data_IF_157240982193
#
_entry.id   IF_157240982193
#
_cell.length_a   1.000
_cell.length_b   1.000
_cell.length_c   1.000
_cell.angle_alpha   90.00
_cell.angle_beta   90.00
_cell.angle_gamma   90.00
#
_symmetry.space_group_name_H-M   'P 1'
#
loop_
_entity.id
_entity.type
_entity.pdbx_description
1 polymer ?
#
# COMPACT_ATOMS: atom_id res chain seq x y z
N UNK A 1 13.67 -29.29 -2.58
CA UNK A 1 12.71 -29.84 -2.74
C UNK A 1 11.59 -29.74 -1.37
N UNK A 2 11.14 -28.83 -1.43
CA UNK A 2 10.23 -28.04 -0.74
C UNK A 2 8.39 -28.27 -1.33
N UNK A 3 7.85 -29.02 -0.94
CA UNK A 3 6.48 -29.75 -0.68
C UNK A 3 5.51 -28.23 -0.58
N UNK A 4 5.46 -27.91 -1.46
CA UNK A 4 4.11 -26.90 -1.76
C UNK A 4 2.51 -27.78 -1.72
N UNK A 5 2.65 -27.75 -0.39
CA UNK A 5 1.30 -28.91 0.21
C UNK A 5 0.21 -28.23 0.39
N UNK A 6 -0.26 -26.54 0.03
CA UNK A 6 -0.81 -25.80 0.54
C UNK A 6 -0.92 -24.37 -0.40
N UNK A 7 -0.31 -24.47 -1.49
CA UNK A 7 -0.79 -23.59 -2.36
C UNK A 7 -1.83 -23.22 -3.40
N UNK A 8 -2.85 -22.59 -3.46
CA UNK A 8 -4.11 -22.77 -4.04
C UNK A 8 -2.94 -23.18 -5.05
N UNK A 9 -3.87 -23.58 -6.34
CA UNK A 9 -3.48 -23.96 -7.84
C UNK A 9 -3.41 -22.79 -8.60
N UNK A 10 -3.93 -21.48 -8.63
CA UNK A 10 -3.75 -20.21 -8.96
C UNK A 10 -2.45 -19.68 -8.57
N UNK A 11 -1.97 -19.84 -7.44
CA UNK A 11 -0.66 -19.80 -6.79
C UNK A 11 0.29 -20.32 -7.56
N UNK A 12 0.26 -21.96 -7.54
CA UNK A 12 1.05 -22.81 -8.80
C UNK A 12 0.98 -22.07 -9.66
N UNK A 13 0.16 -21.76 -10.64
CA UNK A 13 0.49 -20.94 -12.06
C UNK A 13 1.04 -20.08 -11.94
N UNK A 14 0.91 -18.78 -11.16
CA UNK A 14 1.50 -17.71 -11.09
C UNK A 14 3.16 -17.77 -10.74
N UNK A 15 3.74 -19.19 -9.80
CA UNK A 15 4.81 -19.03 -9.27
C UNK A 15 5.32 -20.12 -10.75
N UNK A 16 4.45 -20.85 -12.20
CA UNK A 16 4.97 -21.22 -12.22
C UNK A 16 5.31 -20.25 -13.88
N UNK A 17 4.96 -19.04 -14.15
CA UNK A 17 4.63 -18.13 -15.06
C UNK A 17 6.16 -17.63 -14.55
N UNK A 18 6.28 -17.16 -13.46
CA UNK A 18 7.29 -15.97 -12.60
C UNK A 18 8.77 -16.66 -12.53
N UNK A 19 8.83 -18.49 -12.56
CA UNK A 19 10.00 -19.08 -12.67
C UNK A 19 10.26 -19.00 -14.28
N UNK A 20 9.34 -19.69 -14.94
CA UNK A 20 9.41 -19.09 -16.15
C UNK A 20 10.33 -18.09 -17.39
N UNK A 21 9.58 -16.72 -16.52
CA UNK A 21 10.47 -15.59 -16.70
C UNK A 21 11.82 -15.25 -15.95
N UNK A 22 11.90 -16.10 -15.28
CA UNK A 22 13.70 -15.73 -14.62
C UNK A 22 14.21 -16.63 -15.20
N UNK A 23 14.21 -17.73 -15.68
CA UNK A 23 15.01 -18.93 -16.12
C UNK A 23 15.20 -18.62 -17.95
N UNK A 24 14.20 -17.75 -18.77
CA UNK A 24 14.68 -17.04 -19.48
C UNK A 24 15.75 -15.96 -19.70
N UNK A 25 16.19 -15.76 -19.04
CA UNK A 25 17.45 -14.80 -18.93
C UNK A 25 18.84 -15.01 -19.77
N UNK A 26 18.89 -16.57 -20.56
CA UNK A 26 19.83 -17.12 -20.95
C UNK A 26 20.06 -16.18 -22.46
N UNK A 27 21.24 -16.21 -22.80
CA UNK A 27 21.47 -15.09 -23.96
C UNK A 27 20.46 -15.71 -25.55
N UNK A 28 19.79 -14.82 -26.15
CA UNK A 28 18.73 -15.33 -27.28
C UNK A 28 19.52 -15.77 -28.28
N UNK A 29 18.84 -16.93 -28.95
CA UNK A 29 19.50 -17.01 -30.28
C UNK A 29 17.96 -16.70 -31.17
N UNK A 30 17.70 -16.77 -32.27
CA UNK A 30 16.83 -16.23 -32.99
C UNK A 30 15.90 -17.50 -33.03
N UNK A 31 14.81 -17.43 -32.90
CA UNK A 31 13.79 -18.97 -33.07
C UNK A 31 12.65 -18.80 -31.80
N UNK A 32 12.39 -20.31 -31.93
CA UNK A 32 11.11 -20.23 -30.86
C UNK A 32 11.46 -21.12 -29.87
N UNK A 33 10.77 -20.67 -28.80
CA UNK A 33 11.48 -21.33 -27.24
C UNK A 33 10.13 -22.90 -27.69
N UNK A 34 10.49 -24.07 -27.27
CA UNK A 34 9.63 -25.29 -27.04
C UNK A 34 9.95 -25.65 -25.66
N UNK A 35 8.99 -25.16 -24.82
CA UNK A 35 8.10 -26.37 -23.69
C UNK A 35 7.51 -27.50 -22.98
N UNK A 36 7.76 -28.06 -22.48
CA UNK A 36 6.88 -29.04 -22.13
C UNK A 36 6.79 -28.96 -20.35
N UNK A 37 5.56 -28.67 -19.81
CA UNK A 37 5.29 -29.17 -18.64
C UNK A 37 4.67 -30.45 -18.11
N UNK A 38 5.28 -30.99 -17.35
CA UNK A 38 4.68 -32.24 -16.76
C UNK A 38 4.06 -32.24 -15.38
N UNK A 39 3.19 -32.35 -15.39
CA UNK A 39 2.00 -32.27 -13.73
C UNK A 39 2.64 -33.76 -12.93
N UNK A 40 2.49 -33.98 -11.68
CA UNK A 40 2.48 -35.09 -11.13
C UNK A 40 1.81 -36.35 -11.69
N UNK A 41 0.67 -35.95 -11.78
CA UNK A 41 -0.60 -37.34 -12.73
C UNK A 41 -0.12 -37.03 -14.13
N UNK A 42 1.31 -36.95 -14.38
CA UNK A 42 1.75 -37.71 -16.03
C UNK A 42 1.39 -36.56 -16.89
N UNK A 43 0.43 -36.04 -16.75
CA UNK A 43 0.24 -34.99 -18.04
C UNK A 43 1.28 -34.08 -18.52
N UNK A 44 1.40 -34.19 -20.00
CA UNK A 44 2.24 -33.74 -20.62
C UNK A 44 1.63 -32.60 -21.63
N UNK A 45 1.84 -30.99 -21.43
CA UNK A 45 1.32 -30.11 -22.14
C UNK A 45 2.44 -29.48 -22.62
N UNK A 46 2.63 -29.45 -24.19
CA UNK A 46 3.83 -28.99 -25.03
C UNK A 46 3.30 -27.22 -25.65
N UNK A 47 4.15 -26.70 -25.54
CA UNK A 47 4.14 -25.33 -26.24
C UNK A 47 4.98 -24.55 -26.42
N UNK A 48 4.90 -24.20 -27.81
CA UNK A 48 5.79 -22.89 -28.56
C UNK A 48 5.60 -21.39 -28.03
N UNK A 49 6.38 -20.62 -27.70
CA UNK A 49 6.78 -19.52 -27.67
C UNK A 49 7.52 -18.26 -29.08
N UNK A 50 7.05 -17.67 -29.86
CA UNK A 50 8.35 -16.98 -30.60
C UNK A 50 8.98 -16.20 -29.54
N UNK A 51 10.27 -16.03 -30.43
CA UNK A 51 11.35 -14.99 -29.85
C UNK A 51 11.33 -14.03 -30.71
N UNK A 52 10.71 -12.79 -30.30
CA UNK A 52 11.39 -11.92 -30.65
C UNK A 52 12.33 -10.75 -30.59
N UNK A 53 13.00 -9.70 -31.27
CA UNK A 53 13.95 -9.09 -30.88
C UNK A 53 14.12 -8.56 -29.49
N UNK A 54 13.37 -8.03 -29.10
CA UNK A 54 13.16 -7.31 -28.03
C UNK A 54 12.72 -8.17 -27.05
N UNK A 55 13.74 -8.16 -25.61
CA UNK A 55 13.83 -8.83 -24.60
C UNK A 55 12.78 -9.12 -23.95
N UNK A 56 11.82 -8.03 -23.86
CA UNK A 56 10.64 -7.82 -23.23
C UNK A 56 9.40 -8.32 -23.46
N UNK A 57 9.35 -8.07 -25.10
CA UNK A 57 8.50 -8.42 -26.07
C UNK A 57 8.50 -10.27 -26.08
N UNK A 58 9.52 -11.07 -26.22
CA UNK A 58 10.27 -11.97 -25.81
C UNK A 58 9.42 -12.79 -24.67
N UNK A 59 9.77 -11.92 -23.36
CA UNK A 59 9.17 -12.58 -21.88
C UNK A 59 7.73 -12.48 -21.98
N UNK A 60 6.76 -12.01 -22.71
CA UNK A 60 5.34 -11.29 -22.57
C UNK A 60 4.75 -12.43 -23.69
N UNK A 61 5.88 -12.49 -24.34
CA UNK A 61 4.66 -14.31 -25.52
C UNK A 61 4.71 -15.44 -24.65
N UNK A 62 6.11 -15.57 -24.11
CA UNK A 62 6.23 -16.59 -23.12
C UNK A 62 5.70 -17.01 -22.29
N UNK A 63 5.05 -15.53 -21.58
CA UNK A 63 4.22 -15.77 -20.49
C UNK A 63 2.62 -15.87 -21.10
N UNK A 64 2.69 -15.76 -22.19
CA UNK A 64 1.10 -15.40 -22.45
C UNK A 64 1.38 -16.95 -23.37
N UNK A 65 2.25 -17.55 -23.68
CA UNK A 65 1.71 -19.22 -24.72
C UNK A 65 2.03 -20.15 -23.11
N UNK A 66 2.85 -19.53 -22.42
CA UNK A 66 2.57 -20.57 -20.65
C UNK A 66 1.43 -20.11 -19.90
N UNK A 67 0.29 -19.27 -20.33
CA UNK A 67 -0.67 -19.00 -19.58
C UNK A 67 -1.89 -19.74 -20.21
N UNK A 68 -1.69 -19.15 -21.94
CA UNK A 68 -3.02 -20.37 -22.92
C UNK A 68 -2.88 -21.72 -22.43
N UNK A 69 -1.63 -22.26 -22.26
CA UNK A 69 -0.91 -23.59 -21.64
C UNK A 69 -1.63 -24.27 -20.56
N UNK A 70 -1.51 -23.69 -19.78
CA UNK A 70 -1.95 -23.55 -18.25
C UNK A 70 -3.31 -23.33 -17.82
N UNK A 71 -3.72 -22.43 -18.47
CA UNK A 71 -5.76 -22.50 -18.39
C UNK A 71 -6.24 -23.43 -19.20
N UNK A 72 -5.62 -23.95 -20.58
CA UNK A 72 -6.44 -25.63 -21.14
C UNK A 72 -6.29 -26.41 -19.92
N UNK A 73 -4.69 -26.67 -19.86
CA UNK A 73 -5.11 -27.80 -18.72
C UNK A 73 -5.35 -28.02 -17.40
N UNK A 74 -5.79 -26.74 -16.79
CA UNK A 74 -6.67 -26.20 -15.59
C UNK A 74 -7.73 -26.23 -15.93
N UNK A 75 -8.26 -25.76 -16.98
CA UNK A 75 -9.65 -24.88 -16.71
C UNK A 75 -10.09 -24.16 -16.23
N UNK A 76 -9.07 -23.07 -15.44
CA UNK A 76 -8.53 -22.14 -14.74
C UNK A 76 -8.02 -21.08 -15.49
N UNK A 77 -8.95 -19.58 -15.32
CA UNK A 77 -8.79 -18.30 -16.02
C UNK A 77 -7.92 -17.46 -14.68
N UNK A 78 -6.77 -16.97 -14.61
CA UNK A 78 -6.66 -16.06 -13.98
C UNK A 78 -7.48 -14.51 -13.55
N UNK A 79 -7.73 -13.81 -12.39
CA UNK A 79 -8.41 -12.78 -12.80
C UNK A 79 -7.10 -11.76 -13.76
N UNK A 80 -6.04 -11.43 -13.44
CA UNK A 80 -4.90 -10.81 -13.41
C UNK A 80 -4.11 -11.38 -14.77
N UNK A 81 -4.55 -12.14 -15.02
CA UNK A 81 -3.91 -13.16 -16.45
C UNK A 81 -2.55 -12.90 -16.47
N UNK A 82 -1.81 -12.50 -17.43
CA UNK A 82 -0.39 -12.80 -17.09
C UNK A 82 0.50 -11.34 -16.53
N UNK A 83 -0.53 -10.48 -16.56
CA UNK A 83 0.35 -9.53 -15.53
C UNK A 83 0.65 -9.47 -13.65
N UNK A 84 1.72 -9.77 -13.58
CA UNK A 84 2.22 -10.58 -12.50
C UNK A 84 3.35 -9.05 -11.70
N UNK A 85 3.08 -8.02 -12.06
CA UNK A 85 3.69 -6.63 -11.17
C UNK A 85 2.81 -6.19 -9.82
N UNK A 86 3.30 -5.64 -8.99
CA UNK A 86 2.61 -5.24 -8.08
C UNK A 86 1.66 -3.88 -7.89
N UNK A 87 2.13 -3.52 -9.25
CA UNK A 87 1.48 -2.38 -9.15
C UNK A 87 0.41 -2.11 -11.12
N UNK A 88 -0.39 -2.78 -11.07
CA UNK A 88 -0.96 -2.88 -12.20
C UNK A 88 -1.43 -1.41 -12.86
N UNK A 89 -2.14 -0.55 -11.85
CA UNK A 89 -2.44 0.71 -12.51
C UNK A 89 -1.31 1.88 -12.65
N UNK A 90 0.18 1.41 -12.73
CA UNK A 90 1.23 2.47 -12.86
C UNK A 90 1.03 1.96 -14.55
N UNK A 91 0.55 0.44 -14.79
CA UNK A 91 0.89 0.71 -16.48
C UNK A 91 -0.45 1.28 -16.96
N UNK A 92 -1.92 1.16 -16.81
CA UNK A 92 -2.60 1.80 -17.33
C UNK A 92 -2.66 3.60 -17.02
N UNK A 93 -1.66 4.19 -16.28
CA UNK A 93 -1.89 5.23 -15.81
C UNK A 93 -0.53 5.87 -16.80
N UNK A 94 0.01 4.76 -17.15
CA UNK A 94 1.20 5.45 -18.63
C UNK A 94 0.89 5.46 -19.24
N UNK A 95 0.03 4.70 -19.99
CA UNK A 95 -0.87 4.65 -21.43
C UNK A 95 -2.04 5.42 -21.38
N UNK A 96 -2.41 6.07 -20.63
CA UNK A 96 -3.37 7.03 -20.39
C UNK A 96 -2.64 7.99 -20.54
N UNK A 97 -1.21 8.94 -19.98
CA UNK A 97 -0.44 9.65 -20.24
C UNK A 97 0.00 9.93 -21.12
N UNK A 98 0.39 8.61 -22.42
CA UNK A 98 0.68 8.54 -23.47
C UNK A 98 -0.06 9.19 -24.64
N UNK A 99 -1.32 9.37 -23.85
CA UNK A 99 -2.87 9.55 -24.67
C UNK A 99 -3.67 8.47 -25.09
N UNK A 100 -3.33 7.22 -24.58
CA UNK A 100 -4.51 6.50 -25.26
C UNK A 100 -5.83 6.93 -24.34
N UNK A 101 -6.88 6.14 -24.91
CA UNK A 101 -8.46 6.14 -24.07
C UNK A 101 -8.46 5.27 -23.46
N UNK A 102 -9.13 5.16 -22.25
CA UNK A 102 -9.80 4.19 -21.52
C UNK A 102 -10.06 2.90 -22.26
N UNK A 103 -10.54 3.24 -23.28
CA UNK A 103 -11.25 2.02 -23.63
C UNK A 103 -10.20 1.00 -25.11
N UNK A 104 -9.00 2.21 -25.68
CA UNK A 104 -7.86 1.20 -25.80
C UNK A 104 -7.05 0.40 -25.21
N UNK A 105 -6.69 0.97 -23.59
CA UNK A 105 -6.10 0.34 -22.49
C UNK A 105 -6.84 -0.65 -21.87
N UNK A 106 -8.40 -0.81 -21.97
CA UNK A 106 -8.68 -1.87 -21.89
C UNK A 106 -9.12 -2.93 -22.89
N UNK A 107 -8.63 -2.32 -24.09
CA UNK A 107 -8.76 -3.23 -24.99
C UNK A 107 -7.55 -4.22 -25.37
N UNK A 108 -6.41 -3.38 -25.18
CA UNK A 108 -4.69 -3.70 -24.83
C UNK A 108 -4.56 -4.94 -23.73
N UNK A 109 -5.33 -4.86 -22.60
CA UNK A 109 -5.07 -5.39 -21.55
C UNK A 109 -5.59 -6.47 -21.42
N UNK A 110 -7.19 -6.79 -22.30
CA UNK A 110 -7.74 -7.74 -22.33
C UNK A 110 -6.83 -8.82 -23.50
N UNK A 111 -6.23 -8.09 -24.38
CA UNK A 111 -5.89 -8.98 -25.74
C UNK A 111 -4.18 -9.07 -25.11
N UNK A 112 -3.55 -8.64 -24.55
CA UNK A 112 -1.97 -8.94 -24.51
C UNK A 112 -1.74 -9.32 -22.72
N UNK A 113 -2.39 -8.81 -21.88
CA UNK A 113 -2.12 -9.40 -20.46
C UNK A 113 -3.22 -10.28 -19.85
N UNK A 114 -4.65 -10.83 -20.69
CA UNK A 114 -5.56 -11.85 -20.20
C UNK A 114 -5.88 -11.27 -18.83
N UNK A 115 -6.32 -10.22 -18.99
CA UNK A 115 -7.11 -9.94 -17.67
C UNK A 115 -8.72 -10.02 -17.82
N UNK A 116 -9.28 -10.16 -16.74
CA UNK A 116 -11.00 -10.26 -16.63
C UNK A 116 -11.39 -9.33 -17.00
N UNK A 117 -12.67 -9.38 -17.20
CA UNK A 117 -13.05 -7.83 -17.44
C UNK A 117 -13.50 -6.77 -16.16
N UNK A 118 -13.74 -7.98 -14.83
CA UNK A 118 -13.49 -7.39 -13.72
C UNK A 118 -12.22 -6.34 -13.18
N UNK A 119 -11.32 -7.01 -13.46
CA UNK A 119 -9.78 -6.44 -13.16
C UNK A 119 -8.97 -5.47 -14.26
N UNK A 120 -9.86 -5.75 -15.04
CA UNK A 120 -9.48 -4.81 -16.71
C UNK A 120 -10.14 -3.58 -16.07
N UNK A 121 -11.40 -3.23 -15.65
CA UNK A 121 -12.16 -1.87 -14.95
C UNK A 121 -11.83 -1.49 -14.04
N UNK A 122 -11.33 -2.57 -13.67
CA UNK A 122 -10.93 -1.75 -11.75
C UNK A 122 -9.69 -1.54 -12.08
N UNK A 123 -8.62 -2.05 -13.01
CA UNK A 123 -7.50 -1.34 -12.98
C UNK A 123 -7.51 0.14 -13.81
N UNK A 124 -8.30 0.09 -14.42
CA UNK A 124 -8.20 1.35 -15.69
C UNK A 124 -9.06 2.47 -14.96
N UNK A 125 -10.39 2.12 -14.20
CA UNK A 125 -10.84 3.61 -13.37
C UNK A 125 -9.94 3.60 -12.49
N UNK A 126 -8.95 3.14 -11.80
CA UNK A 126 -7.95 3.65 -10.64
C UNK A 126 -7.10 4.49 -11.66
N UNK A 127 -6.54 4.12 -12.63
CA UNK A 127 -5.75 4.97 -13.60
C UNK A 127 -6.21 6.10 -13.43
N UNK A 128 -7.63 6.39 -14.24
CA UNK A 128 -8.21 7.26 -14.78
C UNK A 128 -8.45 8.32 -13.24
N UNK A 129 -8.77 7.89 -12.34
CA UNK A 129 -9.10 8.57 -10.96
C UNK A 129 -7.62 9.26 -10.50
N UNK A 130 -6.29 8.23 -10.55
CA UNK A 130 -4.77 8.58 -10.30
C UNK A 130 -4.91 9.89 -11.43
N UNK A 131 -5.20 10.09 -12.73
CA UNK A 131 -4.44 11.14 -13.38
C UNK A 131 -5.24 12.37 -13.33
N UNK A 132 -6.54 12.12 -12.82
CA UNK A 132 -7.31 13.53 -12.30
C UNK A 132 -7.05 14.07 -11.09
N UNK A 133 -6.75 13.24 -10.07
CA UNK A 133 -6.05 13.51 -9.09
C UNK A 133 -4.82 14.51 -8.98
N UNK A 134 -3.82 13.75 -9.82
CA UNK A 134 -2.23 14.54 -9.95
C UNK A 134 -2.16 15.71 -10.96
N UNK A 135 -3.42 16.11 -11.61
CA UNK A 135 -3.30 16.52 -12.72
C UNK A 135 -3.36 18.37 -11.79
N UNK A 136 -1.93 18.61 -12.67
CA UNK A 136 -1.39 20.25 -12.24
C UNK A 136 -0.56 20.24 -11.19
N UNK A 137 0.16 19.15 -11.14
CA UNK A 137 1.37 18.71 -10.29
C UNK A 137 2.45 18.69 -11.21
N UNK A 138 3.90 19.48 -10.79
CA UNK A 138 5.07 19.01 -11.56
C UNK A 138 5.82 17.91 -10.72
N UNK A 139 6.39 16.95 -10.57
CA UNK A 139 6.78 15.94 -10.28
C UNK A 139 7.96 16.51 -10.21
N UNK A 140 8.98 17.07 -10.94
CA UNK A 140 10.45 17.42 -11.14
C UNK A 140 10.64 18.26 -9.98
N UNK A 141 9.79 19.72 -9.92
CA UNK A 141 10.02 20.32 -8.45
C UNK A 141 9.50 20.34 -7.24
N UNK A 142 8.22 19.04 -7.15
CA UNK A 142 7.48 18.90 -6.14
C UNK A 142 8.11 17.36 -5.57
N UNK A 143 7.58 17.34 -4.19
CA UNK A 143 8.19 16.05 -3.44
C UNK A 143 6.83 16.48 -2.34
N UNK A 144 7.03 14.74 -1.31
CA UNK A 144 5.95 14.37 -0.49
C UNK A 144 7.12 14.37 0.93
N UNK A 145 6.89 14.65 2.08
CA UNK A 145 6.94 14.26 3.16
C UNK A 145 6.38 13.00 3.64
N UNK A 146 7.45 12.10 4.55
CA UNK A 146 6.53 11.14 5.11
C UNK A 146 7.53 11.33 6.40
N UNK A 147 6.42 11.34 7.60
CA UNK A 147 7.40 11.45 8.86
C UNK A 147 6.90 10.29 9.48
N UNK A 148 7.70 9.54 10.02
CA UNK A 148 7.74 7.96 10.54
C UNK A 148 7.62 8.19 12.51
N UNK A 149 6.24 7.30 13.05
CA UNK A 149 6.19 7.78 14.25
C UNK A 149 5.92 5.85 14.39
N UNK A 150 7.19 5.43 15.15
CA UNK A 150 7.52 3.94 15.31
C UNK A 150 6.51 3.38 16.71
N UNK A 151 5.87 3.79 17.36
CA UNK A 151 4.96 4.01 18.51
C UNK A 151 3.50 3.30 18.47
N UNK A 152 3.47 2.21 18.71
CA UNK A 152 1.96 1.44 18.79
C UNK A 152 1.42 1.36 20.20
N UNK A 153 0.23 1.58 20.63
CA UNK A 153 -0.05 0.84 22.30
C UNK A 153 0.31 -0.46 22.35
N UNK A 154 -0.07 -1.61 20.94
CA UNK A 154 -0.01 -2.65 20.93
C UNK A 154 0.50 -3.08 19.24
N UNK A 155 1.11 -4.70 19.57
CA UNK A 155 1.95 -5.14 18.36
C UNK A 155 0.73 -6.01 17.79
N UNK A 156 0.24 -6.08 16.54
CA UNK A 156 -1.10 -6.44 15.75
C UNK A 156 -0.48 -7.64 15.37
N UNK A 157 -0.98 -8.94 15.68
CA UNK A 157 -0.80 -10.39 14.84
C UNK A 157 -0.46 -10.24 13.31
N UNK A 158 -1.32 -9.66 12.81
CA UNK A 158 -0.89 -9.53 11.43
C UNK A 158 -0.03 -8.78 10.84
N UNK A 159 0.83 -7.62 11.23
CA UNK A 159 1.16 -6.33 11.47
C UNK A 159 2.84 -6.77 10.68
N UNK A 160 3.47 -6.04 10.08
CA UNK A 160 4.86 -6.11 9.69
C UNK A 160 5.81 -5.42 9.77
N UNK A 161 4.98 -4.10 10.15
CA UNK A 161 5.71 -2.61 10.37
C UNK A 161 6.40 -2.92 11.63
N UNK A 162 7.59 -2.21 11.67
CA UNK A 162 8.21 -2.12 12.64
C UNK A 162 7.23 -1.17 14.04
N UNK A 163 7.08 -1.50 14.79
CA UNK A 163 6.03 -1.17 15.84
C UNK A 163 6.67 -1.76 17.41
N UNK A 164 6.86 -0.32 17.98
CA UNK A 164 7.52 -0.67 18.95
C UNK A 164 6.52 0.40 20.65
N UNK A 165 6.15 -0.36 21.77
CA UNK A 165 5.79 0.02 22.82
C UNK A 165 6.17 1.76 23.57
N UNK A 166 4.83 2.19 23.25
CA UNK A 166 5.77 3.89 23.81
C UNK A 166 5.75 3.85 25.09
N UNK A 167 7.01 4.82 25.23
CA UNK A 167 7.23 4.88 27.13
C UNK A 167 7.29 6.74 26.56
N UNK A 168 6.68 7.14 27.44
CA UNK A 168 7.32 8.75 27.98
C UNK A 168 8.44 9.41 27.13
N UNK A 169 9.75 8.38 28.25
CA UNK A 169 11.32 8.73 28.12
C UNK A 169 11.72 8.30 26.71
N UNK A 170 11.18 7.45 25.75
CA UNK A 170 11.81 6.91 24.52
C UNK A 170 11.10 8.14 23.23
N UNK A 171 9.86 8.50 23.90
CA UNK A 171 9.51 9.28 22.31
C UNK A 171 10.15 10.63 23.02
N UNK A 172 10.25 10.95 24.16
CA UNK A 172 11.11 12.31 23.83
C UNK A 172 11.95 12.39 23.53
N UNK A 173 12.63 11.50 23.52
CA UNK A 173 14.32 11.38 22.71
C UNK A 173 14.15 11.00 21.17
N UNK A 174 13.12 10.33 21.06
CA UNK A 174 13.12 9.79 19.50
C UNK A 174 12.35 11.13 18.77
N UNK A 175 11.35 11.98 19.47
CA UNK A 175 10.78 13.52 19.07
C UNK A 175 12.27 14.59 18.54
N UNK A 176 13.20 14.69 19.62
CA UNK A 176 13.80 15.32 19.52
C UNK A 176 15.27 15.32 18.44
N UNK A 177 15.10 13.84 17.73
CA UNK A 177 16.33 13.38 16.88
C UNK A 177 15.59 13.91 15.39
N UNK A 178 14.20 12.96 15.81
CA UNK A 178 13.30 13.51 14.42
C UNK A 178 13.15 14.97 13.76
N UNK A 179 12.95 15.37 14.86
CA UNK A 179 13.14 17.35 14.63
C UNK A 179 14.06 17.69 14.36
N UNK A 180 15.39 16.91 14.38
CA UNK A 180 16.74 17.39 13.90
C UNK A 180 16.77 16.80 12.45
N UNK A 181 16.11 15.48 11.91
CA UNK A 181 16.22 15.09 10.84
C UNK A 181 15.29 15.86 9.80
N UNK A 182 13.89 16.27 10.62
CA UNK A 182 13.41 17.17 9.44
C UNK A 182 13.96 18.05 9.30
N UNK A 183 14.67 19.58 10.37
CA UNK A 183 14.93 20.50 10.16
C UNK A 183 16.14 20.57 8.80
N UNK A 184 16.88 19.69 9.03
CA UNK A 184 18.21 19.55 7.47
C UNK A 184 17.16 19.27 6.43
N UNK A 185 15.88 18.27 6.22
CA UNK A 185 15.35 17.72 5.23
C UNK A 185 14.72 19.48 4.91
N UNK A 186 13.99 19.87 5.88
CA UNK A 186 13.67 21.33 5.21
C UNK A 186 14.42 22.33 4.26
N UNK A 187 15.81 22.57 4.77
CA UNK A 187 17.07 23.02 4.56
C UNK A 187 17.36 22.60 2.95
N UNK A 188 17.51 21.32 3.01
CA UNK A 188 17.72 20.67 1.98
C UNK A 188 16.82 21.23 0.81
N UNK A 189 15.40 20.93 1.72
CA UNK A 189 14.33 20.82 0.14
C UNK A 189 13.53 22.11 -0.20
N UNK A 190 13.93 23.24 0.21
CA UNK A 190 13.81 24.98 0.68
C UNK A 190 13.28 25.16 -0.61
N UNK A 191 14.00 25.08 -1.88
CA UNK A 191 13.79 25.68 -3.26
C UNK A 191 12.74 24.64 -4.05
N UNK A 192 12.02 23.19 -3.51
CA UNK A 192 11.14 22.34 -3.94
C UNK A 192 10.17 23.01 -3.19
N UNK A 193 8.72 22.24 -4.03
CA UNK A 193 7.49 22.61 -3.47
C UNK A 193 7.11 21.33 -2.73
N UNK A 194 6.69 21.39 -1.60
CA UNK A 194 6.03 20.24 -0.84
C UNK A 194 4.33 20.34 -1.04
N UNK A 195 3.95 18.88 -2.19
CA UNK A 195 3.06 18.75 -2.07
C UNK A 195 1.74 17.69 -1.62
N UNK A 196 2.70 17.11 -0.19
CA UNK A 196 1.66 16.02 0.50
C UNK A 196 2.69 16.11 1.86
N UNK A 197 2.13 16.20 2.63
CA UNK A 197 2.58 15.71 4.44
C UNK A 197 1.82 14.36 4.53
N UNK A 198 2.65 13.37 5.47
CA UNK A 198 1.95 11.97 5.81
C UNK A 198 2.98 11.63 7.11
N UNK A 199 1.62 11.82 8.26
CA UNK A 199 2.44 11.14 9.10
C UNK A 199 1.62 9.95 9.55
N UNK A 200 2.52 8.51 9.72
CA UNK A 200 2.60 7.23 9.81
C UNK A 200 3.46 6.45 10.57
N UNK A 201 3.06 5.11 10.23
CA UNK A 201 4.55 4.45 10.42
C UNK A 201 3.83 3.29 11.47
N UNK A 202 3.93 3.60 12.81
CA UNK A 202 2.95 2.54 13.79
C UNK A 202 1.34 3.27 13.70
N UNK A 203 1.95 4.00 15.04
CA UNK A 203 0.41 5.00 15.24
C UNK A 203 0.36 6.37 16.09
N UNK A 204 0.72 7.36 15.48
CA UNK A 204 1.08 8.85 15.41
C UNK A 204 0.03 9.20 16.78
N UNK A 205 -1.17 8.45 16.96
CA UNK A 205 -2.13 8.71 18.09
C UNK A 205 -1.37 8.26 19.31
N UNK A 206 -0.89 7.57 19.13
CA UNK A 206 0.15 7.00 20.51
C UNK A 206 1.27 7.83 21.02
N UNK A 207 1.65 9.03 20.64
CA UNK A 207 1.84 10.57 21.43
C UNK A 207 0.70 10.94 22.07
N UNK A 208 1.15 11.71 23.45
CA UNK A 208 0.29 12.61 23.93
C UNK A 208 -0.41 13.81 22.71
N UNK A 209 -1.37 14.36 23.02
CA UNK A 209 -1.79 16.12 22.40
C UNK A 209 -0.93 16.68 22.75
N UNK A 210 0.16 16.97 23.79
CA UNK A 210 0.80 17.90 23.71
C UNK A 210 2.86 17.46 22.54
N UNK A 211 2.76 16.38 22.57
CA UNK A 211 3.96 16.15 21.80
C UNK A 211 3.46 16.12 19.99
N UNK A 212 1.98 15.68 20.04
CA UNK A 212 1.73 16.07 18.66
C UNK A 212 1.65 17.49 18.30
N UNK A 213 0.73 18.01 19.23
CA UNK A 213 1.38 19.51 19.13
C UNK A 213 2.49 20.30 18.62
N UNK A 214 3.57 19.79 19.34
CA UNK A 214 4.60 20.23 19.35
C UNK A 214 5.74 19.79 17.89
N UNK A 215 5.24 18.38 17.91
CA UNK A 215 6.07 17.56 16.77
C UNK A 215 5.24 18.79 15.46
N UNK A 216 4.05 18.75 15.16
CA UNK A 216 3.39 19.08 14.05
C UNK A 216 3.36 21.20 13.96
N UNK A 217 3.55 21.20 15.18
CA UNK A 217 3.51 22.81 15.07
C UNK A 217 5.00 23.24 14.43
N UNK A 218 5.81 22.25 14.91
CA UNK A 218 7.13 22.21 14.41
C UNK A 218 7.16 21.74 13.20
N UNK A 219 6.97 21.38 12.25
CA UNK A 219 6.90 21.08 11.01
C UNK A 219 6.13 22.20 10.35
N UNK A 220 4.84 22.74 10.30
CA UNK A 220 4.36 24.00 10.36
C UNK A 220 5.50 25.00 9.81
N UNK A 221 6.23 25.28 11.10
CA UNK A 221 7.13 26.63 11.14
C UNK A 221 8.33 26.40 10.37
N UNK A 222 8.14 25.19 10.14
CA UNK A 222 9.97 25.10 8.95
C UNK A 222 9.69 25.18 7.30
N UNK A 223 8.47 24.58 7.30
CA UNK A 223 7.65 24.10 5.73
C UNK A 223 6.93 25.38 5.14
N UNK A 224 7.21 26.37 4.05
CA UNK A 224 6.18 26.52 2.96
C UNK A 224 5.05 25.52 2.80
N UNK A 225 3.63 25.75 3.40
CA UNK A 225 2.52 25.26 2.72
C UNK A 225 1.68 25.56 2.23
N UNK A 226 1.98 26.75 1.54
CA UNK A 226 1.03 27.13 0.64
C UNK A 226 0.75 26.55 -0.73
N UNK A 227 1.45 26.16 -0.79
CA UNK A 227 1.17 25.03 -2.01
C UNK A 227 0.53 22.90 -1.81
N UNK A 228 0.36 22.99 -0.60
CA UNK A 228 0.04 21.68 0.00
C UNK A 228 -1.08 21.48 -0.40
N UNK A 229 -1.19 20.32 -1.09
CA UNK A 229 -2.83 19.78 -1.57
C UNK A 229 -3.11 18.76 -0.48
N UNK A 230 -2.35 17.98 0.40
CA UNK A 230 -2.71 16.76 1.41
C UNK A 230 -1.66 16.74 2.88
N UNK A 231 -2.50 17.05 4.00
CA UNK A 231 -2.00 16.81 5.34
C UNK A 231 -2.41 15.75 6.20
N UNK A 232 -2.05 14.48 5.65
CA UNK A 232 -2.71 13.31 6.72
C UNK A 232 -1.65 13.06 7.46
N UNK A 233 -2.16 12.28 8.84
CA UNK A 233 -2.12 11.83 9.87
C UNK A 233 -2.89 10.97 9.94
N UNK A 234 -2.23 9.41 10.80
CA UNK A 234 -2.83 8.20 10.51
C UNK A 234 -2.97 8.41 12.26
N UNK A 235 -4.86 8.11 12.75
CA UNK A 235 -5.19 8.05 13.84
C UNK A 235 -5.37 6.72 13.78
N UNK A 236 -4.62 5.98 13.40
CA UNK A 236 -5.18 4.44 13.07
C UNK A 236 -5.50 3.44 13.89
N UNK A 237 -5.79 3.75 15.09
CA UNK A 237 -5.91 3.14 16.39
C UNK A 237 -6.91 3.59 17.47
N UNK A 238 -8.54 3.32 17.27
CA UNK A 238 -9.47 4.19 18.06
C UNK A 238 -8.91 3.68 19.69
N UNK A 239 -8.39 3.52 20.12
CA UNK A 239 -7.87 2.89 21.31
C UNK A 239 -6.90 4.30 21.78
N UNK A 240 -5.92 4.94 20.88
CA UNK A 240 -5.38 6.29 21.23
C UNK A 240 -5.83 7.02 21.05
N UNK A 241 -7.10 7.24 20.83
CA UNK A 241 -7.46 8.47 19.86
C UNK A 241 -8.48 9.04 21.12
N UNK A 242 -8.06 10.64 21.20
CA UNK A 242 -8.58 11.37 22.29
C UNK A 242 -9.69 12.58 21.53
N UNK A 243 -10.30 13.09 21.88
CA UNK A 243 -10.80 14.95 21.86
C UNK A 243 -9.67 15.64 21.72
N UNK A 244 -8.89 15.70 22.83
CA UNK A 244 -7.47 16.56 22.80
C UNK A 244 -7.03 16.42 21.88
N UNK A 245 -6.78 14.91 21.53
CA UNK A 245 -5.71 14.64 20.08
C UNK A 245 -5.95 15.31 18.78
N UNK A 246 -7.35 14.96 18.62
CA UNK A 246 -8.20 15.02 16.92
C UNK A 246 -8.04 16.32 17.07
N UNK A 247 -8.31 17.34 18.26
CA UNK A 247 -8.54 18.60 18.28
C UNK A 247 -7.33 19.14 17.87
N UNK A 248 -5.90 18.73 18.31
CA UNK A 248 -4.92 18.97 17.70
C UNK A 248 -4.18 18.96 16.44
N UNK A 249 -4.64 17.65 15.79
CA UNK A 249 -4.52 17.34 14.62
C UNK A 249 -5.39 18.37 13.81
N UNK A 250 -6.78 18.71 13.78
CA UNK A 250 -7.16 19.57 12.85
C UNK A 250 -6.54 21.25 12.84
N UNK A 251 -6.05 21.57 14.23
CA UNK A 251 -5.56 22.90 14.67
C UNK A 251 -4.43 22.89 13.77
N UNK A 252 -3.14 21.46 13.82
CA UNK A 252 -2.13 21.61 13.03
C UNK A 252 -2.28 21.84 11.72
N UNK A 253 -3.44 21.86 10.78
CA UNK A 253 -3.99 21.71 9.85
C UNK A 253 -4.28 20.36 9.05
N UNK A 254 -3.99 19.23 9.89
CA UNK A 254 -4.75 17.99 9.10
C UNK A 254 -5.74 17.91 8.51
N UNK A 255 -6.03 17.78 7.41
CA UNK A 255 -6.83 17.82 6.38
C UNK A 255 -7.84 16.34 5.98
N UNK A 256 -6.73 15.53 6.12
CA UNK A 256 -7.14 14.02 6.33
C UNK A 256 -6.34 13.26 7.53
N UNK A 257 -7.56 12.03 7.94
CA UNK A 257 -7.05 11.35 8.62
C UNK A 257 -7.69 9.42 8.64
N UNK A 258 -7.16 8.56 9.25
CA UNK A 258 -7.43 7.53 8.83
C UNK A 258 -7.84 7.02 10.55
N UNK A 259 -9.04 6.37 9.97
CA UNK A 259 -8.82 5.65 11.87
C UNK A 259 -10.06 4.28 11.41
N UNK A 260 -8.85 3.24 12.01
CA UNK A 260 -8.74 1.98 11.47
C UNK A 260 -9.35 0.86 12.05
N UNK A 261 -10.91 0.41 12.37
CA UNK A 261 -11.18 -0.81 12.90
C UNK A 261 -10.37 -1.96 12.44
N UNK A 262 -10.00 -2.36 10.98
CA UNK A 262 -9.99 -3.58 9.92
C UNK A 262 -10.65 -4.83 9.89
N UNK A 263 -12.02 -4.65 11.22
CA UNK A 263 -12.97 -5.46 10.90
C UNK A 263 -13.94 -4.70 12.25
N UNK A 264 -15.19 -4.98 12.28
CA UNK A 264 -16.57 -4.65 13.26
C UNK A 264 -16.86 -6.21 14.50
N UNK A 265 -16.10 -6.69 14.21
CA UNK A 265 -16.24 -8.25 14.63
C UNK A 265 -15.27 -8.30 16.12
N UNK A 266 -15.65 -8.28 16.99
CA UNK A 266 -15.22 -7.89 18.54
C UNK A 266 -14.28 -9.13 18.96
N UNK A 267 -14.67 -10.26 18.55
CA UNK A 267 -13.71 -11.62 18.84
C UNK A 267 -12.50 -11.88 17.49
N UNK A 268 -12.49 -10.75 16.71
CA UNK A 268 -11.90 -10.99 15.64
C UNK A 268 -10.62 -9.98 16.30
N UNK A 269 -11.12 -9.27 16.08
CA UNK A 269 -9.87 -8.11 17.16
C UNK A 269 -9.62 -8.35 18.19
N UNK A 270 -9.66 -9.02 19.41
CA UNK A 270 -9.23 -9.62 20.34
C UNK A 270 -8.44 -10.87 19.84
N UNK A 271 -8.73 -11.23 19.16
CA UNK A 271 -7.72 -12.18 18.20
C UNK A 271 -6.42 -11.80 17.94
N UNK A 272 -6.34 -10.78 17.02
CA UNK A 272 -5.59 -10.01 15.96
C UNK A 272 -4.67 -9.48 16.91
N UNK A 273 -5.17 -9.30 18.17
CA UNK A 273 -4.34 -8.35 19.34
C UNK A 273 -4.57 -6.41 19.01
N UNK A 274 -5.74 -6.27 18.63
CA UNK A 274 -6.31 -4.88 18.85
C UNK A 274 -7.15 -4.73 19.82
N UNK A 275 -6.93 -4.27 20.54
CA UNK A 275 -7.85 -3.90 22.18
C UNK A 275 -8.62 -3.15 22.07
N UNK A 276 -8.92 -2.25 21.38
CA UNK A 276 -10.18 -1.41 21.04
C UNK A 276 -11.77 -2.24 20.84
N UNK A 277 -12.43 -1.41 21.30
CA UNK A 277 -14.09 -2.39 20.91
C UNK A 277 -14.82 -1.52 19.62
N UNK A 278 -15.70 -2.26 19.39
CA UNK A 278 -16.18 -1.78 18.12
C UNK A 278 -17.20 -0.16 18.47
N UNK A 279 -17.71 -0.32 19.53
CA UNK A 279 -18.08 0.73 19.82
C UNK A 279 -17.17 2.11 20.24
N UNK A 280 -16.11 2.27 20.35
CA UNK A 280 -14.89 2.94 20.74
C UNK A 280 -14.21 3.79 19.19
N UNK A 281 -14.56 2.55 18.28
CA UNK A 281 -14.51 3.11 16.64
C UNK A 281 -15.27 3.92 15.79
N UNK A 282 -16.91 3.54 16.56
CA UNK A 282 -17.37 4.48 16.08
C UNK A 282 -17.85 5.70 16.79
N UNK A 283 -17.40 5.80 18.55
CA UNK A 283 -17.48 6.89 18.69
C UNK A 283 -16.75 8.11 18.32
N UNK A 284 -15.06 7.40 17.96
CA UNK A 284 -14.01 7.86 17.81
C UNK A 284 -14.51 8.81 16.14
N UNK A 285 -15.13 8.15 15.31
CA UNK A 285 -15.22 8.17 14.16
C UNK A 285 -16.53 9.32 13.88
N UNK A 286 -17.25 9.39 14.85
CA UNK A 286 -18.58 10.54 14.83
C UNK A 286 -17.91 11.63 15.88
N UNK A 287 -16.84 11.55 16.46
CA UNK A 287 -16.34 12.41 17.31
C UNK A 287 -15.33 13.13 16.43
N UNK A 288 -14.58 12.25 15.19
CA UNK A 288 -13.54 13.15 14.29
C UNK A 288 -14.83 14.16 13.08
N UNK A 289 -15.78 13.34 12.88
CA UNK A 289 -17.37 14.53 12.63
C UNK A 289 -17.30 15.65 12.78
N UNK A 290 -17.71 15.40 14.34
CA UNK A 290 -18.25 16.45 15.23
C UNK A 290 -16.97 17.85 15.41
N UNK A 291 -15.76 16.96 15.04
CA UNK A 291 -15.23 18.40 15.33
C UNK A 291 -14.16 18.65 14.06
N UNK A 292 -15.08 18.23 12.66
CA UNK A 292 -15.34 18.79 11.46
C UNK A 292 -13.59 17.90 10.42
N UNK A 293 -13.48 16.98 10.78
CA UNK A 293 -13.13 16.16 9.96
C UNK A 293 -13.88 15.94 8.63
N UNK A 294 -13.30 15.85 7.69
CA UNK A 294 -14.69 15.56 6.31
C UNK A 294 -13.85 15.11 5.16
N UNK A 295 -12.71 14.28 5.39
CA UNK A 295 -11.59 13.51 4.98
C UNK A 295 -11.11 12.41 5.89
N UNK A 296 -12.20 11.32 5.88
CA UNK A 296 -11.91 10.25 6.88
C UNK A 296 -11.70 9.15 6.10
N UNK A 297 -10.33 8.06 6.31
CA UNK A 297 -10.33 6.68 5.73
C UNK A 297 -10.41 5.80 6.58
N UNK A 298 -10.91 4.47 6.31
CA UNK A 298 -11.19 3.53 7.06
C UNK A 298 -10.23 2.39 6.72
N UNK A 299 -9.89 1.97 7.04
CA UNK A 299 -9.26 0.79 6.67
C UNK A 299 -9.66 -0.70 7.12
N UNK A 300 -10.02 -1.57 6.49
CA UNK A 300 -10.43 -2.69 6.53
C UNK A 300 -9.74 -3.95 5.88
N UNK A 301 -9.66 -4.88 6.81
CA UNK A 301 -8.82 -6.32 6.18
C UNK A 301 -9.40 -7.63 6.20
N UNK A 302 -9.78 -8.21 4.94
CA UNK A 302 -10.28 -9.08 4.07
C UNK A 302 -9.28 -10.71 4.72
N UNK A 303 -10.19 -11.56 4.72
CA UNK A 303 -9.28 -12.61 4.80
C UNK A 303 -9.17 -12.53 6.59
N UNK A 304 -9.33 -12.46 7.47
CA UNK A 304 -9.26 -12.39 8.84
C UNK A 304 -9.15 -13.47 9.39
N UNK A 305 -8.06 -13.91 10.54
CA UNK A 305 -8.71 -15.21 11.16
C UNK A 305 -10.54 -14.89 11.50
N UNK A 306 -11.14 -16.73 11.58
CA UNK A 306 -12.30 -16.70 12.03
C UNK A 306 -13.48 -15.60 11.77
N UNK A 307 -13.22 -15.42 10.16
CA UNK A 307 -14.19 -14.29 9.63
C UNK A 307 -14.65 -15.17 8.12
N UNK A 308 -16.46 -15.11 8.31
CA UNK A 308 -16.97 -15.78 7.21
C UNK A 308 -17.12 -14.27 5.88
N UNK A 309 -17.91 -14.70 4.76
CA UNK A 309 -18.74 -13.26 4.23
C UNK A 309 -19.76 -12.92 4.71
N UNK A 310 -20.36 -13.57 5.83
CA UNK A 310 -21.28 -12.74 6.57
C UNK A 310 -20.96 -11.78 7.85
N UNK A 311 -19.83 -12.16 8.29
CA UNK A 311 -18.59 -11.06 9.34
C UNK A 311 -18.71 -9.65 8.88
N UNK A 312 -18.18 -10.29 7.22
CA UNK A 312 -17.98 -9.18 6.34
C UNK A 312 -19.05 -8.14 5.84
N UNK A 313 -19.94 -8.81 5.78
CA UNK A 313 -21.34 -8.03 5.27
C UNK A 313 -21.49 -6.75 6.56
N UNK A 314 -21.89 -7.50 7.94
CA UNK A 314 -21.64 -7.07 9.18
C UNK A 314 -21.05 -5.64 8.81
N UNK A 315 -19.60 -6.39 8.41
CA UNK A 315 -18.47 -4.83 8.86
C UNK A 315 -19.06 -3.65 7.92
N UNK A 316 -19.02 -4.67 6.91
CA UNK A 316 -19.64 -3.62 5.56
C UNK A 316 -20.81 -2.60 6.06
N UNK A 317 -21.76 -3.16 6.24
CA UNK A 317 -22.80 -2.42 6.70
C UNK A 317 -22.94 -1.17 7.90
N UNK A 318 -22.03 -1.89 9.30
CA UNK A 318 -21.80 -0.72 10.24
C UNK A 318 -20.71 0.34 9.32
N UNK A 319 -19.62 0.25 8.41
CA UNK A 319 -19.23 1.25 7.62
C UNK A 319 -20.28 2.39 7.29
N UNK A 320 -20.80 1.70 6.26
CA UNK A 320 -21.60 2.10 5.43
C UNK A 320 -22.52 3.29 5.97
N UNK A 321 -23.24 2.78 7.19
CA UNK A 321 -23.75 3.35 8.21
C UNK A 321 -23.19 5.15 8.51
N UNK A 322 -21.57 4.58 9.02
CA UNK A 322 -20.74 5.54 9.19
C UNK A 322 -20.45 6.32 8.29
N UNK A 323 -20.83 6.23 6.59
CA UNK A 323 -20.34 7.51 5.37
C UNK A 323 -18.82 7.75 5.86
N UNK A 324 -18.46 6.35 5.74
CA UNK A 324 -16.48 7.47 5.41
C UNK A 324 -16.64 7.84 4.27
N UNK A 325 -15.22 9.04 3.83
CA UNK A 325 -14.92 9.24 2.30
C UNK A 325 -13.90 8.79 1.67
N UNK A 326 -13.65 7.55 2.73
CA UNK A 326 -12.19 6.75 1.88
C UNK A 326 -12.45 5.29 2.74
N UNK A 327 -12.53 4.32 2.07
CA UNK A 327 -11.90 3.39 2.74
C UNK A 327 -11.13 2.22 1.68
N UNK A 328 -10.14 1.75 2.70
CA UNK A 328 -9.09 1.20 2.23
C UNK A 328 -9.42 -0.38 2.55
N UNK A 329 -9.56 -1.29 1.21
CA UNK A 329 -9.69 -2.84 1.41
C UNK A 329 -8.31 -3.18 1.16
N UNK A 330 -7.81 -4.07 2.37
CA UNK A 330 -6.61 -4.89 2.34
C UNK A 330 -6.87 -6.08 2.63
N UNK A 331 -6.03 -7.28 1.70
CA UNK A 331 -6.31 -8.49 1.64
C UNK A 331 -5.15 -8.98 2.27
N UNK A 332 -5.52 -9.58 3.48
CA UNK A 332 -4.62 -10.27 4.59
C UNK A 332 -3.21 -10.76 3.83
N UNK A 333 -1.61 -10.41 3.99
CA UNK A 333 -0.74 -11.20 3.51
C UNK A 333 0.26 -12.10 5.17
N UNK A 334 0.39 -12.72 4.80
CA UNK A 334 1.12 -13.47 6.07
C UNK A 334 2.24 -13.10 5.47
N UNK A 335 2.99 -11.73 6.01
CA UNK A 335 4.54 -11.73 6.00
C UNK A 335 5.14 -12.68 6.93
N UNK A 336 6.48 -12.90 6.32
CA UNK A 336 7.27 -13.38 7.23
C UNK A 336 8.04 -13.05 8.74
N UNK A 337 7.94 -11.77 8.88
CA UNK A 337 7.75 -10.73 10.21
C UNK A 337 6.77 -10.45 11.01
N UNK A 338 5.28 -11.15 10.54
CA UNK A 338 3.87 -11.12 11.27
C UNK A 338 4.12 -12.44 11.95
N UNK A 339 3.41 -11.98 13.32
CA UNK A 339 3.73 -12.91 14.60
C UNK A 339 2.81 -13.99 14.13
N UNK A 340 1.33 -13.91 12.86
CA UNK A 340 0.66 -15.11 12.73
C UNK A 340 1.43 -16.32 12.21
N UNK A 341 2.55 -15.42 11.27
CA UNK A 341 3.52 -16.41 10.50
C UNK A 341 4.92 -17.01 11.30
N UNK A 342 5.17 -16.39 12.26
CA UNK A 342 6.20 -16.39 13.12
C UNK A 342 5.84 -17.58 14.14
N UNK A 343 4.60 -17.41 14.81
CA UNK A 343 3.98 -18.23 16.25
C UNK A 343 2.87 -19.02 15.36
N UNK A 344 2.79 -19.32 14.13
CA UNK A 344 1.86 -20.06 13.46
C UNK A 344 1.21 -21.76 14.57
N UNK A 345 2.03 -21.85 15.02
CA UNK A 345 1.53 -23.29 16.28
C UNK A 345 0.73 -22.51 17.30
N UNK A 346 0.63 -21.80 17.31
CA UNK A 346 0.11 -21.19 18.76
C UNK A 346 -1.76 -20.85 18.24
N UNK A 347 -2.03 -20.47 16.59
CA UNK A 347 -2.78 -20.13 15.58
C UNK A 347 -3.40 -21.59 15.13
N UNK A 348 -3.31 -22.79 14.80
CA UNK A 348 -3.35 -23.79 14.28
C UNK A 348 -5.04 -23.86 14.36
N UNK A 349 -5.59 -23.65 15.11
CA UNK A 349 -7.13 -23.91 15.28
C UNK A 349 -7.89 -22.69 14.47
N UNK A 350 -7.10 -21.99 13.66
CA UNK A 350 -7.26 -20.30 12.89
C UNK A 350 -8.17 -21.32 11.98
N UNK A 351 -9.34 -20.84 11.31
CA UNK A 351 -10.58 -21.00 9.97
C UNK A 351 -9.89 -19.78 9.40
N UNK A 352 -9.67 -19.87 7.90
CA UNK A 352 -9.67 -18.46 7.14
C UNK A 352 -10.80 -18.46 5.40
N UNK A 353 -11.43 -17.78 5.97
CA UNK A 353 -12.79 -18.09 4.32
C UNK A 353 -12.30 -17.53 2.94
N UNK A 354 -13.12 -17.75 1.89
CA UNK A 354 -12.63 -17.59 0.50
C UNK A 354 -12.55 -15.58 0.92
N UNK A 355 -10.91 -15.05 0.67
CA UNK A 355 -10.84 -13.75 0.76
C UNK A 355 -11.36 -13.54 -0.80
N UNK A 356 -11.38 -14.15 -1.59
CA UNK A 356 -11.74 -13.66 -3.19
C UNK A 356 -12.88 -13.04 -2.61
N UNK A 357 -14.02 -14.05 -2.31
CA UNK A 357 -15.52 -13.37 -2.15
C UNK A 357 -15.58 -12.26 -1.34
N UNK A 358 -14.69 -12.55 -0.15
CA UNK A 358 -14.63 -11.14 0.99
C UNK A 358 -14.36 -10.31 0.00
N UNK A 359 -13.49 -10.10 -0.60
CA UNK A 359 -12.79 -8.61 -1.26
C UNK A 359 -14.32 -8.04 -2.17
N UNK A 360 -14.46 -9.05 -3.27
CA UNK A 360 -15.74 -8.80 -3.96
C UNK A 360 -16.63 -8.33 -3.34
N UNK A 361 -16.98 -8.69 -2.39
CA UNK A 361 -18.32 -8.38 -1.04
C UNK A 361 -18.06 -7.04 -1.17
N UNK A 362 -16.71 -6.48 -0.40
CA UNK A 362 -16.28 -5.17 0.10
C UNK A 362 -16.08 -4.51 -1.06
N UNK A 363 -15.73 -4.66 -2.05
CA UNK A 363 -15.68 -3.70 -2.88
C UNK A 363 -16.90 -3.52 -3.88
N UNK A 364 -17.74 -4.77 -3.63
CA UNK A 364 -19.68 -4.05 -3.94
C UNK A 364 -20.30 -3.37 -2.88
N UNK A 365 -20.07 -3.21 -1.80
CA UNK A 365 -20.33 -2.16 -0.82
C UNK A 365 -19.96 -0.87 -1.34
N UNK A 366 -18.40 -0.43 -1.71
CA UNK A 366 -17.89 0.47 -1.65
C UNK A 366 -18.56 1.20 -2.69
N UNK A 367 -18.71 0.14 -3.96
CA UNK A 367 -19.74 0.74 -5.18
C UNK A 367 -20.71 1.32 -5.05
N UNK A 368 -21.75 0.94 -4.04
CA UNK A 368 -23.13 0.94 -3.43
C UNK A 368 -22.81 2.06 -2.48
N UNK A 369 -21.94 2.33 -2.01
CA UNK A 369 -21.45 3.56 -1.38
C UNK A 369 -21.14 5.32 -2.39
N UNK A 370 -20.80 4.46 -3.28
CA UNK A 370 -21.02 5.82 -4.50
C UNK A 370 -19.00 6.38 -4.60
N UNK A 371 -18.53 5.65 -3.84
CA UNK A 371 -16.96 5.09 -3.60
C UNK A 371 -16.18 4.40 -5.18
N UNK A 372 -15.07 5.37 -5.55
CA UNK A 372 -14.51 4.84 -6.98
C UNK A 372 -12.87 4.80 -6.28
N UNK A 373 -12.60 3.35 -6.85
CA UNK A 373 -11.28 3.22 -6.70
C UNK A 373 -10.16 4.66 -7.33
N UNK A 374 -9.04 4.26 -6.51
CA UNK A 374 -8.30 5.66 -6.55
C UNK A 374 -6.82 5.42 -6.28
N UNK A 375 -6.28 4.31 -5.69
CA UNK A 375 -4.93 3.55 -5.76
C UNK A 375 -5.45 1.93 -5.70
N UNK A 376 -4.17 1.27 -6.59
CA UNK A 376 -4.71 -0.03 -6.52
C UNK A 376 -2.99 -0.71 -6.21
N UNK A 377 -2.69 -1.60 -5.37
CA UNK A 377 -1.68 -2.50 -5.47
C UNK A 377 -1.22 -4.23 -4.72
N UNK A 378 -0.60 -4.97 -5.25
CA UNK A 378 -0.42 -6.23 -5.09
C UNK A 378 0.33 -6.28 -4.62
N UNK A 379 0.78 -7.67 -3.19
CA UNK A 379 1.62 -7.83 -2.40
C UNK A 379 1.88 -9.23 -3.04
N UNK A 380 3.22 -9.51 -2.80
CA UNK A 380 3.88 -11.32 -2.96
C UNK A 380 3.34 -12.26 -1.75
N UNK A 381 3.20 -13.26 -2.21
CA UNK A 381 2.51 -14.17 -0.81
C UNK A 381 1.30 -13.54 -0.39
N UNK A 382 0.13 -12.76 -0.95
CA UNK A 382 -1.42 -12.61 -0.64
C UNK A 382 -1.67 -14.46 -0.56
N UNK A 383 -2.98 -14.23 0.14
CA UNK A 383 -4.25 -15.05 -0.30
C UNK A 383 -4.75 -15.03 -1.36
N UNK A 384 -4.92 -15.90 -2.41
CA UNK A 384 -5.64 -15.73 -3.81
C UNK A 384 -4.98 -14.50 -4.57
N UNK A 385 -3.26 -14.19 -4.41
CA UNK A 385 -2.68 -12.83 -5.44
C UNK A 385 -4.13 -11.82 -5.81
N UNK A 386 -4.72 -11.64 -4.31
CA UNK A 386 -5.91 -10.65 -4.80
C UNK A 386 -4.67 -8.64 -4.25
N UNK A 387 -5.45 -7.93 -4.73
CA UNK A 387 -4.87 -6.86 -4.34
C UNK A 387 -5.66 -5.96 -3.44
N UNK A 388 -4.91 -4.98 -2.74
CA UNK A 388 -5.23 -3.61 -1.74
C UNK A 388 -5.60 -2.53 -3.05
N UNK A 389 -6.98 -2.00 -2.51
CA UNK A 389 -7.31 -1.11 -3.23
C UNK A 389 -7.89 0.09 -2.33
N UNK A 390 -7.61 1.34 -2.29
CA UNK A 390 -8.27 2.48 -1.65
C UNK A 390 -9.43 3.04 -2.62
N UNK A 391 -10.62 2.84 -2.01
CA UNK A 391 -11.84 3.25 -2.61
C UNK A 391 -12.40 5.16 -2.00
N UNK A 392 -12.82 5.91 -2.52
CA UNK A 392 -12.92 7.48 -1.81
C UNK A 392 -14.26 7.80 -2.73
N UNK A 393 -15.05 8.91 -2.50
CA UNK A 393 -15.27 10.10 -2.76
C UNK A 393 -15.03 10.57 -3.96
N UNK A 394 -15.46 11.38 -4.89
CA UNK A 394 -14.71 12.17 -5.95
C UNK A 394 -13.75 13.37 -5.05
N UNK A 395 -13.41 13.82 -5.28
CA UNK A 395 -11.89 14.67 -4.58
C UNK A 395 -11.59 14.65 -3.22
N UNK A 396 -11.67 13.28 -2.54
CA UNK A 396 -11.04 12.87 -1.19
C UNK A 396 -9.89 11.57 -1.48
N UNK A 397 -9.78 11.37 -2.68
CA UNK A 397 -8.34 10.78 -3.08
C UNK A 397 -7.02 10.93 -2.03
N UNK A 398 -6.80 10.24 -1.69
CA UNK A 398 -5.76 10.35 -0.82
C UNK A 398 -4.30 10.26 -1.81
N UNK A 399 -3.81 11.95 -2.07
CA UNK A 399 -2.77 12.18 -2.75
C UNK A 399 -1.26 11.67 -2.53
N UNK A 400 -0.93 11.56 -1.45
CA UNK A 400 0.30 10.51 -0.73
C UNK A 400 -0.05 9.49 -1.50
N UNK A 401 -0.91 8.71 -1.39
CA UNK A 401 -0.65 7.14 -1.87
C UNK A 401 -0.73 6.89 -3.00
N UNK A 402 -0.89 7.94 -3.85
CA UNK A 402 -1.09 7.53 -5.50
C UNK A 402 0.12 7.94 -5.73
N UNK A 403 1.04 9.24 -5.17
CA UNK A 403 2.44 9.69 -5.43
C UNK A 403 3.36 8.29 -4.80
N UNK A 404 3.66 8.20 -4.21
CA UNK A 404 3.80 6.85 -3.40
C UNK A 404 3.72 5.37 -4.33
N UNK A 405 2.92 5.22 -4.57
CA UNK A 405 2.12 3.61 -5.20
C UNK A 405 3.07 3.99 -6.79
N UNK A 406 2.43 5.19 -7.73
CA UNK A 406 2.99 5.37 -8.88
C UNK A 406 4.21 5.95 -9.19
N UNK A 407 5.52 6.08 -7.49
CA UNK A 407 6.48 6.95 -7.55
C UNK A 407 6.66 7.88 -8.77
N UNK A 408 5.82 8.62 -8.81
CA UNK A 408 6.11 9.94 -9.58
C UNK A 408 6.70 11.16 -9.41
N UNK A 409 7.00 11.19 -7.63
CA UNK A 409 8.16 12.26 -7.20
C UNK A 409 8.82 11.61 -6.09
N UNK A 410 9.74 13.18 -5.67
CA UNK A 410 10.49 12.46 -4.61
C UNK A 410 9.58 12.19 -3.12
N UNK A 411 10.09 11.32 -2.19
CA UNK A 411 9.26 11.49 -1.03
C UNK A 411 10.46 11.22 0.00
N UNK A 412 10.18 12.32 0.37
CA UNK A 412 11.60 12.18 1.88
C UNK A 412 11.23 11.51 3.50
N UNK A 413 11.32 10.17 3.60
CA UNK A 413 11.06 9.96 4.52
C UNK A 413 12.08 10.53 5.91
N UNK A 414 11.50 10.83 7.00
CA UNK A 414 12.08 11.28 8.17
C UNK A 414 11.82 10.10 9.45
N UNK A 415 12.33 10.04 10.34
CA UNK A 415 12.21 9.15 11.44
C UNK A 415 12.58 7.34 11.37
N UNK A 416 12.55 6.68 12.13
CA UNK A 416 12.82 5.38 12.17
C UNK A 416 11.96 4.30 11.54
N UNK A 417 12.74 3.55 10.65
CA UNK A 417 12.19 2.54 9.22
C UNK A 417 11.48 3.48 8.59
N UNK A 418 11.63 4.74 7.93
CA UNK A 418 11.11 5.06 7.27
C UNK A 418 12.15 5.41 5.79
N UNK A 419 11.76 4.94 4.15
CA UNK A 419 12.67 5.10 3.76
C UNK A 419 12.61 6.45 2.39
N UNK A 420 13.40 7.25 1.77
CA UNK A 420 13.63 8.31 0.99
C UNK A 420 13.80 7.78 0.11
N UNK A 421 12.72 7.91 -0.84
CA UNK A 421 13.37 7.68 -2.62
C UNK A 421 13.35 8.88 -3.63
N UNK A 422 14.59 9.42 -3.95
CA UNK A 422 15.16 10.62 -4.62
C UNK A 422 14.87 9.98 -6.31
N UNK A 423 13.57 10.75 -7.52
CA UNK A 423 14.16 10.54 -8.46
C UNK A 423 14.87 11.35 -8.90
N UNK A 424 15.53 9.97 -9.78
CA UNK A 424 16.44 10.89 -11.23
C UNK A 424 16.04 10.63 -12.49
N UNK A 425 14.87 10.73 -12.42
CA UNK A 425 13.98 10.98 -13.79
C UNK A 425 13.96 9.77 -14.41
N UNK A 426 13.13 9.60 -15.65
CA UNK A 426 12.76 8.50 -16.38
C UNK A 426 12.48 6.56 -15.74
N UNK A 427 11.83 6.94 -14.47
CA UNK A 427 11.32 6.41 -13.26
C UNK A 427 12.84 5.51 -12.51
N UNK A 428 13.59 6.01 -12.82
CA UNK A 428 14.57 5.45 -11.88
C UNK A 428 14.61 6.51 -10.37
N UNK A 429 15.29 5.84 -9.67
CA UNK A 429 15.23 6.61 -8.29
C UNK A 429 16.14 5.67 -7.15
N UNK A 430 16.83 6.82 -6.37
CA UNK A 430 17.82 6.13 -5.44
C UNK A 430 17.03 5.84 -3.87
N UNK A 431 17.33 4.96 -3.54
CA UNK A 431 16.41 4.83 -2.12
C UNK A 431 17.59 4.53 -1.16
N UNK A 432 16.76 5.57 -0.21
CA UNK A 432 17.77 5.29 1.27
C UNK A 432 17.07 4.89 1.99
N UNK A 433 17.39 4.08 3.39
CA UNK A 433 16.63 3.62 4.31
C UNK A 433 17.27 4.15 5.99
N UNK A 434 16.28 4.82 6.63
CA UNK A 434 16.95 4.98 7.85
C UNK A 434 16.77 3.39 8.44
N UNK A 435 17.43 3.64 9.96
CA UNK A 435 17.27 2.50 10.26
C UNK A 435 15.76 2.31 11.33
N UNK A 436 15.66 0.73 11.35
CA UNK A 436 14.19 0.43 11.77
C UNK A 436 14.07 0.48 13.35
N UNK A 437 14.98 0.42 14.23
CA UNK A 437 14.68 0.20 15.29
C UNK A 437 14.86 1.89 16.05
N UNK A 438 14.06 2.42 17.02
CA UNK A 438 14.37 3.55 17.25
C UNK A 438 15.21 4.22 18.08
N UNK A 439 15.85 3.27 18.99
CA UNK A 439 17.20 3.56 20.01
C UNK A 439 18.52 3.61 18.82
N UNK A 440 18.46 2.91 18.02
CA UNK A 440 19.35 2.97 16.59
C UNK A 440 19.64 3.82 16.08
N UNK A 441 18.28 4.28 16.14
CA UNK A 441 17.78 6.00 15.08
C UNK A 441 18.39 6.73 15.46
N UNK A 442 18.46 7.30 16.96
CA UNK A 442 18.59 8.14 17.34
C UNK A 442 20.12 8.45 17.76
N UNK A 443 20.71 7.08 18.12
CA UNK A 443 22.30 6.98 18.36
C UNK A 443 23.18 6.90 17.06
N UNK A 444 22.34 6.79 15.93
CA UNK A 444 23.10 6.81 14.70
C UNK A 444 22.26 7.91 13.73
N UNK A 445 21.71 8.63 14.54
CA UNK A 445 21.18 9.72 13.45
C UNK A 445 22.13 10.68 12.90
N UNK A 446 23.17 10.75 13.19
CA UNK A 446 24.66 11.69 12.31
C UNK A 446 24.51 11.05 11.17
N UNK A 447 24.60 9.53 11.52
CA UNK A 447 24.86 8.85 9.85
C UNK A 447 23.85 9.00 9.01
N UNK A 448 22.04 9.22 9.47
CA UNK A 448 20.77 9.13 8.83
C UNK A 448 20.96 10.63 7.83
N UNK A 449 21.51 11.55 9.07
CA UNK A 449 21.64 12.68 8.03
C UNK A 449 22.74 12.86 7.36
N UNK A 450 23.63 12.86 7.55
CA UNK A 450 24.81 12.58 6.49
C UNK A 450 24.70 11.71 4.77
N UNK A 451 23.72 10.61 5.08
CA UNK A 451 22.75 9.92 3.84
C UNK A 451 21.89 10.83 2.97
N UNK A 452 21.09 11.72 3.53
CA UNK A 452 20.33 12.56 3.31
C UNK A 452 21.31 13.81 2.81
N UNK A 453 22.40 14.31 3.60
CA UNK A 453 22.62 15.38 2.60
C UNK A 453 23.68 15.05 1.56
N UNK A 454 23.91 13.85 1.00
CA UNK A 454 24.43 13.36 0.20
C UNK A 454 23.67 13.31 -1.08
N UNK A 455 22.45 12.82 -1.15
CA UNK A 455 21.30 11.99 -1.61
C UNK A 455 20.16 13.47 -2.25
N UNK A 456 20.49 14.41 -0.70
CA UNK A 456 19.06 15.75 -1.21
C UNK A 456 20.05 16.93 -1.86
N UNK A 457 21.20 17.18 -1.28
CA UNK A 457 22.39 17.73 -1.73
C UNK A 457 23.05 17.94 -2.90
N UNK A 458 23.07 16.64 -3.54
CA UNK A 458 23.95 16.42 -4.60
C UNK A 458 23.34 17.42 -5.95
N UNK A 459 22.05 17.81 -6.18
CA UNK A 459 21.34 19.28 -7.19
C UNK A 459 21.56 20.40 -6.70
N UNK A 460 22.78 21.04 -5.58
CA UNK A 460 22.76 22.29 -5.20
C UNK A 460 24.17 22.27 -6.26
N UNK A 461 25.17 21.58 -6.00
CA UNK A 461 26.73 21.91 -6.58
C UNK A 461 26.67 21.42 -8.46
N UNK A 462 25.70 21.38 -9.03
CA UNK A 462 25.88 21.58 -10.77
C UNK A 462 25.39 22.77 -11.06
#
# INVERSE_FOLDING_TARGET
GQSFSHVPEQDAMISCIMKACAEAGAAPRLGSYHAEIRTAEGRVLRFESAWMEERIESKNELKRALYRALTELTGKALPWGTLTGIRPAKLALTRLQEGKSADEVRAEFKRDFFLSDARNELCVRTAENELRAIRGLDFSTGYSLYIGIPFCPTTCLYCSFPSYPIGSKKSTVYLAALKEEIRLVAELMAEKRLDAIYVGGGTPTSLSAAELEDLLGFVRGLFDLSALREFTVEAGRPDSISREKLIVLKEQGADRISINPQTLKQETLDLIGRFHTVDQFTESFRLARELGFDNINTDLIMGLPNESEADVRRTMEGIRALSPDDVTIHSLALKRAARLNTKREDYADVSYGDANRMVELASSYCEEMGLSPYYLYRQKNMAGNLENVGWCKKGKEGLYNILIMEELETIVGCGAGTTTRVMRGAGQYDRLENVKDPGLYVERLKEMLAKKERALGGDVLR
#
